data_IF_327702739222
#
_entry.id   IF_327702739222
#
_cell.length_a   1.000
_cell.length_b   1.000
_cell.length_c   1.000
_cell.angle_alpha   90.00
_cell.angle_beta   90.00
_cell.angle_gamma   90.00
#
_symmetry.space_group_name_H-M   'P 1'
#
loop_
_entity.id
_entity.type
_entity.pdbx_description
1 polymer ?
#
# COMPACT_ATOMS: atom_id res chain seq x y z
N UNK A 1 -1.73 18.97 54.89
CA UNK A 1 -3.36 18.62 54.34
C UNK A 1 -3.36 19.07 53.15
N UNK A 2 -3.25 18.74 52.10
CA UNK A 2 -4.19 18.55 50.85
C UNK A 2 -3.32 17.69 49.81
N UNK A 3 -4.03 16.72 49.85
CA UNK A 3 -3.42 16.15 48.83
C UNK A 3 -4.84 14.67 48.60
N UNK A 4 -5.29 14.67 47.07
CA UNK A 4 -6.57 14.32 47.20
C UNK A 4 -7.49 15.45 46.41
N UNK A 5 -7.28 15.44 44.83
CA UNK A 5 -8.45 15.44 43.71
C UNK A 5 -7.21 15.67 42.41
N UNK A 6 -7.52 14.73 42.15
CA UNK A 6 -6.48 14.43 40.47
C UNK A 6 -6.45 12.64 40.53
N UNK A 7 -8.44 12.19 40.14
CA UNK A 7 -8.61 10.98 40.15
C UNK A 7 -9.68 10.79 39.64
N UNK A 8 -10.17 11.71 38.59
CA UNK A 8 -11.50 11.53 38.45
C UNK A 8 -12.08 12.18 37.20
N UNK A 9 -11.79 12.22 36.48
CA UNK A 9 -11.70 12.66 34.79
C UNK A 9 -11.27 11.93 33.77
N UNK A 10 -10.82 10.41 33.60
CA UNK A 10 -10.19 9.90 32.85
C UNK A 10 -11.25 8.51 33.16
N UNK A 11 -12.64 8.65 33.76
CA UNK A 11 -13.69 7.59 33.08
C UNK A 11 -14.80 7.75 32.52
N UNK A 12 -15.12 8.94 31.99
CA UNK A 12 -16.17 9.45 31.02
C UNK A 12 -15.76 9.78 29.39
N UNK A 13 -15.05 9.03 29.15
CA UNK A 13 -14.30 8.93 27.50
C UNK A 13 -14.74 7.86 26.84
N UNK A 14 -15.24 6.28 27.48
CA UNK A 14 -15.32 4.88 27.42
C UNK A 14 -16.65 4.90 26.62
N UNK A 15 -17.74 5.81 26.91
CA UNK A 15 -19.31 5.41 26.56
C UNK A 15 -19.63 6.32 26.08
N UNK A 16 -19.39 6.83 24.63
CA UNK A 16 -20.59 7.32 23.35
C UNK A 16 -19.23 6.85 22.00
N UNK A 17 -19.25 5.87 21.53
CA UNK A 17 -19.03 5.24 20.72
C UNK A 17 -19.86 3.52 19.97
N UNK A 18 -20.69 3.81 20.80
CA UNK A 18 -21.36 2.16 20.23
C UNK A 18 -22.62 2.56 19.94
N UNK A 19 -22.98 3.35 18.60
CA UNK A 19 -24.45 3.37 18.04
C UNK A 19 -24.06 2.06 17.04
N UNK A 20 -24.81 1.03 17.50
CA UNK A 20 -24.63 -0.01 16.50
C UNK A 20 -25.17 0.18 15.01
N UNK A 21 -24.15 -0.89 14.27
CA UNK A 21 -24.93 -1.22 12.99
C UNK A 21 -25.29 -2.69 12.95
N UNK A 22 -26.64 -3.21 13.37
CA UNK A 22 -26.86 -4.48 13.36
C UNK A 22 -27.33 -4.76 11.56
N UNK A 23 -26.37 -5.68 11.29
CA UNK A 23 -26.64 -6.36 10.12
C UNK A 23 -25.98 -7.26 9.74
N UNK A 24 -26.47 -8.44 10.13
CA UNK A 24 -25.74 -9.36 10.16
C UNK A 24 -24.43 -10.19 9.58
N UNK A 25 -23.37 -9.81 9.11
CA UNK A 25 -22.15 -9.73 9.46
C UNK A 25 -21.54 -10.10 10.89
N UNK A 26 -20.65 -11.13 11.10
CA UNK A 26 -20.60 -11.39 12.42
C UNK A 26 -18.94 -10.36 12.55
N UNK A 27 -18.87 -9.55 13.77
CA UNK A 27 -17.96 -8.78 14.23
C UNK A 27 -16.57 -8.97 13.98
N UNK A 28 -16.40 -8.38 13.00
CA UNK A 28 -14.78 -9.04 12.93
C UNK A 28 -13.91 -7.78 13.68
N UNK A 29 -13.17 -8.72 14.52
CA UNK A 29 -12.24 -7.71 15.12
C UNK A 29 -10.48 -7.99 14.89
N UNK A 30 -10.32 -6.56 14.29
CA UNK A 30 -9.27 -6.36 14.27
C UNK A 30 -8.14 -5.96 15.71
N UNK A 31 -7.41 -6.36 15.79
CA UNK A 31 -6.33 -5.86 16.72
C UNK A 31 -5.41 -5.45 16.23
N UNK A 32 -5.52 -3.55 16.55
CA UNK A 32 -4.56 -2.64 16.23
C UNK A 32 -4.15 -1.79 17.85
N UNK A 33 -2.85 -1.53 17.56
CA UNK A 33 -2.20 -0.56 18.67
C UNK A 33 -2.36 0.62 17.89
N UNK A 34 -2.37 1.78 18.66
CA UNK A 34 -1.73 3.19 18.35
C UNK A 34 -0.75 3.07 18.34
N UNK A 35 -0.44 4.06 17.51
CA UNK A 35 1.26 4.42 17.78
C UNK A 35 1.67 5.32 18.97
N UNK A 36 2.89 5.01 19.33
CA UNK A 36 4.16 5.57 20.56
C UNK A 36 3.39 6.96 20.46
N UNK A 37 3.36 7.77 21.59
CA UNK A 37 3.06 9.12 21.87
C UNK A 37 4.29 9.67 22.04
N UNK A 38 3.73 10.72 21.06
CA UNK A 38 5.80 11.32 20.86
C UNK A 38 6.22 11.81 22.24
N UNK A 39 7.42 10.69 21.90
CA UNK A 39 8.36 10.90 23.49
C UNK A 39 8.90 9.83 23.90
N UNK A 40 8.07 9.06 23.52
CA UNK A 40 8.22 7.46 24.25
C UNK A 40 9.55 6.72 23.30
N UNK A 41 10.91 7.30 22.77
CA UNK A 41 11.77 6.95 22.60
C UNK A 41 12.30 5.77 23.45
N UNK A 42 12.27 4.81 23.87
CA UNK A 42 13.21 3.68 24.73
C UNK A 42 14.15 3.40 23.71
N UNK A 43 15.21 3.41 24.85
CA UNK A 43 16.50 3.32 25.00
C UNK A 43 16.30 1.95 24.07
N UNK A 44 16.96 2.46 22.42
CA UNK A 44 17.58 1.47 21.50
C UNK A 44 17.19 0.40 21.57
N UNK A 45 17.02 -0.84 22.49
CA UNK A 45 16.83 -2.29 22.43
C UNK A 45 15.26 -2.93 22.47
N UNK A 46 14.65 -2.81 20.99
CA UNK A 46 13.56 -3.56 20.92
C UNK A 46 13.91 -4.52 21.71
N UNK A 47 12.52 -6.09 21.52
CA UNK A 47 13.17 -7.20 22.37
C UNK A 47 13.45 -7.92 21.54
N UNK A 48 14.44 -9.07 21.95
CA UNK A 48 15.20 -9.50 20.62
C UNK A 48 14.48 -10.19 19.66
N UNK A 49 14.78 -10.83 18.50
CA UNK A 49 14.08 -11.48 17.49
C UNK A 49 14.13 -12.42 17.93
N UNK A 50 14.49 -13.36 18.69
CA UNK A 50 13.77 -14.42 18.89
C UNK A 50 12.35 -14.66 20.13
N UNK A 51 12.04 -13.26 20.22
CA UNK A 51 10.88 -13.12 20.93
C UNK A 51 9.39 -12.44 20.21
N UNK A 52 10.22 -11.49 19.37
CA UNK A 52 9.42 -11.65 18.42
C UNK A 52 8.76 -12.42 17.51
N UNK A 53 9.48 -13.10 17.22
CA UNK A 53 9.10 -14.62 16.29
C UNK A 53 8.66 -15.90 17.32
N UNK A 54 9.03 -15.85 18.32
CA UNK A 54 7.99 -16.59 18.97
C UNK A 54 6.76 -15.69 19.69
N UNK A 55 6.20 -15.06 19.21
CA UNK A 55 4.99 -14.32 20.03
C UNK A 55 4.00 -13.92 18.81
N UNK A 56 4.82 -13.76 17.14
CA UNK A 56 4.03 -13.73 15.85
C UNK A 56 4.20 -15.12 15.19
N UNK A 57 5.31 -15.41 15.43
CA UNK A 57 5.29 -16.85 14.44
C UNK A 57 4.16 -17.97 14.48
N UNK A 58 3.16 -18.31 15.33
CA UNK A 58 2.53 -18.94 15.00
C UNK A 58 1.17 -18.53 14.66
N UNK A 59 0.99 -17.31 14.36
CA UNK A 59 0.11 -16.56 13.66
C UNK A 59 0.45 -16.56 11.84
N UNK A 60 1.66 -16.86 11.93
CA UNK A 60 2.16 -17.26 10.03
C UNK A 60 2.10 -18.10 9.88
N UNK A 61 1.48 -18.04 8.53
CA UNK A 61 0.98 -19.02 7.78
C UNK A 61 2.06 -19.78 6.33
N UNK A 62 1.75 -20.52 5.88
CA UNK A 62 2.05 -20.92 4.49
C UNK A 62 0.50 -21.04 3.76
N UNK A 63 0.44 -20.29 2.49
CA UNK A 63 -0.49 -20.47 1.65
C UNK A 63 0.31 -21.08 0.37
N UNK A 64 -0.85 -22.81 0.34
CA UNK A 64 -0.42 -23.35 -0.55
C UNK A 64 -1.11 -23.45 -1.69
N UNK A 65 -1.26 -23.37 -2.85
CA UNK A 65 -2.26 -22.81 -4.05
C UNK A 65 -1.49 -24.16 -5.21
N UNK A 66 -3.21 -24.56 -5.73
CA UNK A 66 -3.09 -25.22 -6.42
C UNK A 66 -3.60 -24.80 -8.46
N UNK A 67 -2.89 -24.39 -9.26
CA UNK A 67 -3.55 -23.88 -10.57
C UNK A 67 -2.92 -24.79 -11.84
N UNK A 68 -4.42 -25.10 -12.77
CA UNK A 68 -4.04 -25.58 -13.68
C UNK A 68 -3.11 -25.09 -14.84
N UNK A 69 -2.88 -23.89 -14.75
CA UNK A 69 -2.38 -22.76 -15.64
C UNK A 69 -0.94 -22.45 -15.22
N UNK A 70 -0.60 -22.00 -14.29
CA UNK A 70 0.41 -22.00 -13.42
C UNK A 70 1.53 -23.12 -12.58
N UNK A 71 0.49 -24.49 -12.31
CA UNK A 71 0.76 -25.01 -11.67
C UNK A 71 1.12 -24.95 -10.21
N UNK A 72 1.58 -25.73 -9.36
CA UNK A 72 1.69 -25.81 -7.88
C UNK A 72 2.58 -24.43 -7.54
N UNK A 73 2.17 -23.26 -6.67
CA UNK A 73 2.35 -22.41 -5.98
C UNK A 73 2.61 -22.21 -4.55
N UNK A 74 3.07 -20.99 -3.98
CA UNK A 74 2.90 -20.59 -2.75
C UNK A 74 3.43 -19.77 -2.08
N UNK A 75 2.97 -19.02 -1.09
CA UNK A 75 3.63 -18.04 -0.39
C UNK A 75 3.47 -18.50 0.97
N UNK A 76 3.31 -17.01 1.49
CA UNK A 76 3.21 -16.96 3.30
C UNK A 76 2.08 -16.06 3.24
N UNK A 77 1.15 -16.19 4.71
CA UNK A 77 0.10 -14.86 4.99
C UNK A 77 0.24 -15.25 6.60
N UNK A 78 -0.80 -14.51 7.53
CA UNK A 78 -0.50 -14.36 8.23
C UNK A 78 -2.57 -13.71 8.55
N UNK A 79 -2.70 -14.65 10.06
CA UNK A 79 -3.79 -14.80 11.37
C UNK A 79 -4.48 -13.01 11.16
N UNK A 80 -5.33 -12.46 9.99
CA UNK A 80 -6.10 -11.62 10.88
C UNK A 80 -6.53 -11.16 12.28
N UNK A 81 -7.63 -11.92 12.24
CA UNK A 81 -8.68 -12.24 13.10
C UNK A 81 -9.18 -13.73 13.63
N UNK A 82 -9.94 -13.67 14.53
CA UNK A 82 -10.74 -15.25 15.28
C UNK A 82 -11.96 -15.83 13.92
N UNK A 83 -11.95 -14.77 13.69
CA UNK A 83 -12.89 -15.65 12.11
C UNK A 83 -12.41 -16.30 11.59
N UNK A 84 -10.89 -16.68 10.94
CA UNK A 84 -10.06 -17.33 10.41
C UNK A 84 -9.93 -16.41 9.00
N UNK A 85 -10.18 -15.06 9.02
CA UNK A 85 -9.31 -14.06 7.98
C UNK A 85 -7.70 -14.44 7.74
N UNK A 86 -7.24 -14.60 6.67
CA UNK A 86 -5.55 -14.86 6.74
C UNK A 86 -5.55 -13.53 5.43
N UNK A 87 -4.63 -12.68 6.18
CA UNK A 87 -3.93 -12.06 4.65
C UNK A 87 -3.16 -12.32 3.94
N UNK A 88 -2.70 -12.18 2.37
CA UNK A 88 -1.49 -12.99 1.91
C UNK A 88 -1.65 -11.94 0.59
N UNK A 89 -0.55 -11.83 -0.21
CA UNK A 89 -0.48 -10.87 -1.62
C UNK A 89 -1.61 -11.40 -2.99
N UNK A 90 -1.53 -10.23 -3.19
CA UNK A 90 -2.72 -11.16 -4.53
C UNK A 90 -2.31 -11.48 -5.76
N UNK A 91 -0.59 -11.84 -5.85
CA UNK A 91 -0.10 -12.66 -6.73
C UNK A 91 0.28 -13.95 -5.97
N UNK A 92 0.16 -14.45 -4.59
CA UNK A 92 0.41 -15.38 -4.13
C UNK A 92 -0.60 -16.47 -4.29
N UNK A 93 -2.26 -16.13 -5.03
CA UNK A 93 -3.67 -16.41 -4.78
C UNK A 93 -3.93 -16.70 -6.24
N UNK A 94 -3.04 -15.38 -7.00
CA UNK A 94 -3.54 -15.26 -8.65
C UNK A 94 -4.11 -16.55 -9.69
N UNK A 95 -5.19 -16.78 -10.19
CA UNK A 95 -5.57 -17.91 -10.47
C UNK A 95 -5.40 -19.28 -10.09
N UNK A 96 -5.47 -19.33 -8.76
CA UNK A 96 -5.71 -20.34 -8.05
C UNK A 96 -7.19 -21.02 -8.12
N UNK A 97 -7.15 -22.35 -8.29
CA UNK A 97 -8.42 -23.38 -8.22
C UNK A 97 -8.43 -24.34 -7.04
N UNK A 98 -7.56 -24.16 -6.10
CA UNK A 98 -7.57 -24.31 -4.74
C UNK A 98 -6.41 -23.62 -3.92
N UNK A 99 -6.82 -23.17 -2.88
CA UNK A 99 -6.31 -22.67 -2.14
C UNK A 99 -6.30 -23.60 -0.72
N UNK A 100 -4.50 -23.43 -0.02
CA UNK A 100 -4.85 -24.50 1.61
C UNK A 100 -4.16 -23.04 2.17
N UNK A 101 -4.22 -23.62 3.50
CA UNK A 101 -3.66 -22.75 4.47
C UNK A 101 -3.00 -23.68 5.61
N UNK A 102 -1.77 -23.76 5.79
CA UNK A 102 -0.84 -24.84 6.92
C UNK A 102 -0.01 -24.00 7.80
N UNK A 103 -1.08 -24.14 9.17
CA UNK A 103 -0.29 -23.92 10.15
C UNK A 103 0.62 -23.90 10.87
N UNK A 104 0.94 -22.85 11.53
CA UNK A 104 3.08 -23.45 12.50
C UNK A 104 2.34 -24.33 13.34
N UNK A 105 1.43 -24.93 13.52
CA UNK A 105 0.63 -26.31 14.34
C UNK A 105 1.06 -27.33 13.62
N UNK A 106 1.36 -27.30 12.10
CA UNK A 106 1.14 -28.30 11.31
C UNK A 106 -0.07 -28.78 10.22
N UNK A 107 -1.25 -28.45 11.09
CA UNK A 107 -2.36 -28.50 10.89
C UNK A 107 -2.78 -27.86 9.33
N UNK A 108 -3.32 -28.48 8.70
CA UNK A 108 -3.56 -27.78 7.22
C UNK A 108 -5.76 -27.95 7.38
N UNK A 109 -5.68 -26.60 6.68
CA UNK A 109 -7.37 -26.04 6.27
C UNK A 109 -7.47 -25.58 4.90
N UNK A 110 -8.27 -25.90 4.55
CA UNK A 110 -8.83 -25.41 2.81
C UNK A 110 -9.11 -23.89 3.08
N UNK A 111 -8.67 -22.99 2.18
CA UNK A 111 -9.25 -22.05 2.64
C UNK A 111 -10.14 -21.49 0.92
N UNK A 112 -11.14 -20.59 1.67
CA UNK A 112 -11.70 -19.85 0.42
C UNK A 112 -11.45 -18.47 0.33
N UNK A 113 -10.63 -17.68 -1.05
CA UNK A 113 -10.59 -16.20 -1.39
C UNK A 113 -12.09 -15.90 -0.94
N UNK A 114 -12.13 -14.62 0.06
CA UNK A 114 -13.02 -13.48 0.35
C UNK A 114 -12.67 -12.77 -1.20
N UNK A 115 -11.36 -12.12 -1.46
CA UNK A 115 -11.60 -11.46 -2.26
C UNK A 115 -10.32 -10.88 -2.58
N UNK A 116 -9.40 -10.21 -3.48
CA UNK A 116 -8.69 -9.80 -3.58
C UNK A 116 -8.16 -8.38 -4.74
N UNK A 117 -7.12 -7.85 -4.27
CA UNK A 117 -6.57 -6.28 -4.99
C UNK A 117 -5.53 -6.56 -5.64
N UNK A 118 -5.39 -7.07 -6.63
CA UNK A 118 -4.32 -6.73 -7.83
C UNK A 118 -3.44 -5.67 -7.58
N UNK A 119 -4.30 -4.04 -7.32
CA UNK A 119 -3.79 -3.01 -7.93
C UNK A 119 -2.48 -2.58 -6.46
N UNK A 120 -2.81 -3.17 -5.10
CA UNK A 120 -2.27 -3.13 -4.25
C UNK A 120 -1.03 -4.31 -3.46
N UNK A 121 -1.48 -5.31 -4.52
CA UNK A 121 -0.59 -6.98 -4.00
C UNK A 121 -1.36 -7.36 -3.00
N UNK A 122 -2.46 -7.01 -2.65
CA UNK A 122 -3.29 -7.88 -1.00
C UNK A 122 -4.70 -8.76 -1.71
N UNK A 123 -4.16 -9.99 -0.88
CA UNK A 123 -5.43 -10.77 -1.16
C UNK A 123 -6.35 -11.07 0.57
N UNK A 124 -7.21 -11.37 0.15
CA UNK A 124 -8.06 -11.86 1.93
C UNK A 124 -8.37 -13.30 1.52
N UNK A 125 -8.15 -14.41 2.53
CA UNK A 125 -8.66 -15.32 2.03
C UNK A 125 -9.16 -16.16 3.42
N UNK A 126 -10.41 -16.81 3.84
CA UNK A 126 -10.52 -17.33 4.70
C UNK A 126 -10.62 -19.05 5.25
N UNK A 127 -10.91 -19.22 6.18
CA UNK A 127 -10.58 -20.99 6.43
C UNK A 127 -11.46 -21.05 7.74
N UNK A 128 -11.94 -22.32 7.46
CA UNK A 128 -12.92 -22.89 8.80
C UNK A 128 -12.04 -23.35 9.68
N UNK A 129 -11.12 -22.84 10.69
CA UNK A 129 -10.34 -23.08 11.25
C UNK A 129 -10.78 -23.52 13.06
N UNK A 130 -10.92 -24.75 13.50
CA UNK A 130 -11.52 -24.78 15.13
C UNK A 130 -10.36 -23.84 16.14
N UNK A 131 -11.25 -23.31 16.70
CA UNK A 131 -10.74 -22.78 18.17
C UNK A 131 -9.59 -23.38 18.50
N UNK A 132 -8.43 -22.32 19.10
CA UNK A 132 -6.64 -22.27 19.80
C UNK A 132 -5.86 -22.70 18.15
N UNK A 133 -6.36 -22.27 17.02
CA UNK A 133 -5.25 -22.65 15.56
C UNK A 133 -5.27 -21.58 15.31
N UNK A 134 -6.23 -20.40 15.43
CA UNK A 134 -6.31 -19.22 14.79
C UNK A 134 -4.88 -18.32 15.96
N UNK A 135 -4.28 -17.87 15.69
CA UNK A 135 -3.16 -16.59 16.33
C UNK A 135 -3.32 -15.43 15.84
N UNK A 136 -4.04 -14.19 15.97
CA UNK A 136 -3.95 -12.95 15.26
C UNK A 136 -2.93 -12.01 15.51
N UNK A 137 -2.02 -12.14 14.32
CA UNK A 137 -1.20 -10.83 14.36
C UNK A 137 -1.84 -9.24 14.81
N UNK A 138 -1.33 -8.46 15.29
CA UNK A 138 -1.66 -6.89 15.93
C UNK A 138 -1.03 -6.43 14.68
N UNK A 139 -1.97 -5.28 14.28
CA UNK A 139 -1.60 -4.29 13.20
C UNK A 139 -1.18 -3.07 13.81
N UNK A 140 -0.14 -2.82 13.39
CA UNK A 140 0.60 -1.59 13.72
C UNK A 140 -0.14 -0.57 12.64
N UNK A 141 1.18 0.39 12.35
CA UNK A 141 0.27 2.10 11.82
C UNK A 141 1.83 2.15 11.46
N UNK A 142 1.69 2.18 9.52
CA UNK A 142 2.51 2.32 8.60
C UNK A 142 2.77 3.87 8.53
N UNK A 143 2.44 4.28 8.90
CA UNK A 143 2.58 6.41 8.71
C UNK A 143 3.69 6.67 9.95
N UNK A 144 3.15 5.76 10.44
CA UNK A 144 4.54 6.30 12.15
C UNK A 144 5.93 5.14 11.79
N UNK A 145 6.01 5.16 11.26
CA UNK A 145 6.90 4.38 10.44
C UNK A 145 8.68 5.24 10.27
N UNK A 146 9.44 5.06 10.88
CA UNK A 146 10.71 5.62 10.57
C UNK A 146 11.74 4.90 9.59
N UNK A 147 12.81 5.78 8.74
CA UNK A 147 13.66 5.17 8.19
C UNK A 147 14.94 4.71 9.70
N UNK A 148 15.50 3.30 9.34
CA UNK A 148 16.49 3.16 10.23
C UNK A 148 15.67 2.39 11.48
N UNK A 149 14.40 2.38 11.38
CA UNK A 149 13.88 1.56 12.86
C UNK A 149 14.31 -0.11 12.17
N UNK A 150 14.43 -1.32 13.01
CA UNK A 150 14.57 -2.66 13.12
C UNK A 150 13.16 -3.90 12.92
N UNK A 151 13.47 -4.00 11.72
CA UNK A 151 12.25 -4.75 11.44
C UNK A 151 12.67 -6.32 11.51
N UNK A 152 11.60 -7.37 11.66
CA UNK A 152 11.80 -8.96 11.48
C UNK A 152 10.50 -8.91 10.35
N UNK A 153 11.14 -9.94 9.08
CA UNK A 153 10.11 -10.43 8.19
C UNK A 153 10.17 -11.94 8.47
N UNK A 154 8.53 -12.87 8.41
CA UNK A 154 8.58 -13.43 8.67
C UNK A 154 7.83 -14.53 8.05
N UNK A 155 8.47 -15.47 7.16
CA UNK A 155 7.64 -16.40 6.02
C UNK A 155 7.78 -17.74 6.26
N UNK A 156 6.84 -18.87 5.91
CA UNK A 156 7.00 -20.09 5.61
C UNK A 156 7.29 -20.67 4.21
N UNK A 157 8.45 -20.27 3.46
CA UNK A 157 8.71 -20.32 2.08
C UNK A 157 8.38 -22.23 1.80
N UNK A 158 7.96 -22.80 0.87
CA UNK A 158 8.13 -24.22 0.37
C UNK A 158 7.87 -24.94 1.70
N UNK A 159 7.09 -24.86 2.47
CA UNK A 159 6.48 -25.74 4.15
C UNK A 159 7.97 -26.68 4.35
N UNK A 160 8.95 -26.06 4.51
CA UNK A 160 10.68 -26.32 5.00
C UNK A 160 10.45 -25.43 6.67
N UNK A 161 9.45 -24.95 6.89
CA UNK A 161 9.31 -24.32 8.16
C UNK A 161 9.69 -22.74 7.93
N UNK A 162 9.27 -21.86 9.22
CA UNK A 162 9.16 -20.69 9.77
C UNK A 162 10.60 -20.02 9.17
N UNK A 163 10.26 -19.58 8.36
CA UNK A 163 12.08 -18.37 7.81
C UNK A 163 11.29 -16.93 8.40
N UNK A 164 13.00 -16.68 9.10
CA UNK A 164 13.13 -15.50 9.53
C UNK A 164 14.01 -14.44 9.41
N UNK A 165 13.98 -13.73 8.79
CA UNK A 165 14.87 -12.43 8.14
C UNK A 165 14.72 -11.02 8.86
N UNK A 166 15.84 -10.54 9.94
CA UNK A 166 16.32 -9.30 10.15
C UNK A 166 16.71 -8.06 9.48
N UNK A 167 16.19 -6.97 9.67
CA UNK A 167 16.75 -5.67 9.01
C UNK A 167 16.89 -4.54 9.83
N UNK A 168 16.45 -3.32 8.73
CA UNK A 168 15.76 -2.14 9.02
C UNK A 168 14.89 -1.21 7.70
N UNK A 169 14.08 -0.69 8.43
CA UNK A 169 13.51 0.09 7.51
C UNK A 169 14.34 1.29 6.94
N UNK A 170 14.47 0.98 5.16
CA UNK A 170 15.44 1.57 4.71
C UNK A 170 15.39 2.35 3.86
N UNK A 171 13.84 2.61 3.65
CA UNK A 171 13.11 3.92 3.03
C UNK A 171 11.26 3.50 3.02
N UNK A 172 10.62 4.51 3.60
CA UNK A 172 9.35 4.84 3.42
C UNK A 172 8.90 6.13 2.13
N UNK A 173 7.84 5.68 1.64
CA UNK A 173 7.16 6.23 0.50
C UNK A 173 7.58 6.02 -0.52
N UNK A 174 8.07 4.57 -1.17
CA UNK A 174 8.88 4.30 -2.04
C UNK A 174 7.57 3.20 -3.41
N UNK A 175 7.38 4.16 -4.30
CA UNK A 175 6.53 3.82 -5.45
C UNK A 175 6.80 2.68 -5.94
N UNK A 176 6.33 1.43 -5.86
CA UNK A 176 6.75 -0.15 -6.48
C UNK A 176 5.20 -0.04 -7.48
N UNK A 177 5.58 -1.14 -8.47
CA UNK A 177 4.72 -1.76 -9.44
C UNK A 177 4.06 -2.84 -8.78
N UNK A 178 2.95 -3.03 -8.43
CA UNK A 178 1.86 -3.98 -8.66
C UNK A 178 2.13 -4.93 -9.71
N UNK A 179 1.52 -5.90 -9.66
CA UNK A 179 1.60 -7.36 -10.58
C UNK A 179 0.43 -6.69 -11.95
N UNK A 180 -0.25 -5.62 -11.85
CA UNK A 180 -0.91 -5.21 -12.48
C UNK A 180 -0.60 -4.03 -13.47
N UNK A 181 0.86 -3.69 -13.09
CA UNK A 181 1.34 -2.49 -13.75
C UNK A 181 1.14 -1.36 -12.67
N UNK A 182 0.06 -1.41 -12.37
CA UNK A 182 -0.10 -0.16 -11.31
C UNK A 182 0.91 0.44 -10.30
N UNK A 183 0.83 1.58 -9.46
CA UNK A 183 1.90 1.86 -8.43
C UNK A 183 1.81 1.84 -6.75
N UNK A 184 1.89 0.62 -6.24
CA UNK A 184 1.53 0.98 -5.00
C UNK A 184 2.45 2.49 -4.28
N UNK A 185 2.19 3.23 -3.86
CA UNK A 185 2.53 4.29 -3.50
C UNK A 185 3.99 4.55 -2.37
N UNK A 186 3.20 4.15 -1.34
CA UNK A 186 3.88 4.16 0.16
C UNK A 186 4.61 2.64 0.56
N UNK A 187 5.01 2.14 -0.18
CA UNK A 187 6.03 0.57 0.24
C UNK A 187 7.16 1.09 0.88
N UNK A 188 6.64 0.05 1.81
CA UNK A 188 8.25 0.28 2.87
C UNK A 188 9.44 -0.73 2.09
N UNK A 189 10.12 0.17 2.20
CA UNK A 189 11.81 -0.73 1.90
C UNK A 189 12.81 -1.08 3.01
N UNK A 190 13.18 -2.38 3.01
CA UNK A 190 13.81 -2.98 3.67
C UNK A 190 15.37 -3.56 3.08
N UNK A 191 16.07 -4.22 3.85
CA UNK A 191 17.06 -4.78 3.74
C UNK A 191 17.07 -6.19 4.56
N UNK A 192 15.56 -6.56 5.31
CA UNK A 192 15.19 -7.54 5.48
C UNK A 192 15.32 -8.50 4.24
N UNK A 193 16.00 -9.56 4.18
CA UNK A 193 15.84 -11.01 3.15
C UNK A 193 13.97 -11.27 2.90
N UNK A 194 14.16 -10.20 1.83
CA UNK A 194 12.84 -10.76 1.19
C UNK A 194 13.01 -11.87 -0.34
N UNK A 195 12.64 -13.05 -0.22
CA UNK A 195 12.95 -13.94 -1.08
C UNK A 195 11.36 -14.65 -1.43
N UNK A 196 11.38 -15.17 -2.70
CA UNK A 196 10.20 -16.32 -3.25
C UNK A 196 9.94 -16.97 -1.55
N UNK A 197 8.30 -17.21 -0.86
CA UNK A 197 7.88 -18.23 -0.01
C UNK A 197 7.59 -16.91 1.13
N UNK A 198 8.47 -15.40 1.05
CA UNK A 198 8.04 -14.83 1.97
C UNK A 198 7.01 -13.66 1.87
N UNK A 199 6.44 -13.76 0.35
CA UNK A 199 5.45 -13.11 -0.04
C UNK A 199 4.47 -13.08 0.67
N UNK A 200 3.23 -12.29 1.44
CA UNK A 200 2.09 -12.38 1.73
C UNK A 200 2.03 -12.49 3.29
N UNK A 201 3.70 -12.87 3.90
CA UNK A 201 4.08 -12.73 5.16
C UNK A 201 4.83 -11.48 5.98
N UNK A 202 4.46 -11.14 7.41
CA UNK A 202 3.96 -9.89 8.06
C UNK A 202 5.71 -9.42 8.02
N UNK A 203 5.82 -8.48 7.65
CA UNK A 203 6.94 -7.39 8.29
C UNK A 203 6.40 -6.97 9.36
N UNK A 204 6.99 -7.08 10.09
CA UNK A 204 6.79 -7.28 12.09
C UNK A 204 7.90 -5.72 12.20
N UNK A 205 7.72 -4.37 13.33
CA UNK A 205 8.44 -4.02 14.31
C UNK A 205 9.00 -4.60 15.02
N UNK A 206 9.98 -4.15 16.08
CA UNK A 206 10.58 -4.81 16.96
C UNK A 206 9.46 -5.07 18.21
N UNK A 207 8.33 -4.87 18.61
CA UNK A 207 7.69 -5.19 18.91
C UNK A 207 6.55 -6.19 18.79
N UNK A 208 7.05 -6.76 17.25
CA UNK A 208 5.93 -8.22 17.18
C UNK A 208 4.48 -7.43 16.35
N UNK A 209 4.72 -5.89 15.86
CA UNK A 209 3.21 -5.34 15.15
C UNK A 209 3.54 -5.40 13.97
N UNK A 210 2.98 -6.01 13.23
CA UNK A 210 2.21 -5.78 11.73
C UNK A 210 3.03 -4.21 10.98
N UNK A 211 3.49 -4.13 10.71
CA UNK A 211 3.81 -2.35 9.13
C UNK A 211 3.74 -2.67 7.98
N UNK A 212 4.20 -3.58 7.68
CA UNK A 212 3.36 -4.35 6.37
C UNK A 212 3.22 -5.66 5.79
N UNK A 213 3.21 -5.30 4.74
CA UNK A 213 2.90 -7.05 3.76
C UNK A 213 4.08 -7.25 3.40
N UNK A 214 5.04 -8.23 3.34
CA UNK A 214 6.67 -8.57 2.45
C UNK A 214 5.83 -9.04 1.24
N UNK A 215 6.08 -8.19 0.13
CA UNK A 215 5.41 -8.16 -1.60
C UNK A 215 6.89 -8.86 -2.40
N UNK A 216 7.57 -7.48 -2.99
CA UNK A 216 8.57 -8.06 -3.92
C UNK A 216 10.54 -7.55 -3.66
N UNK A 217 11.00 -8.00 -4.43
CA UNK A 217 12.34 -7.67 -4.22
C UNK A 217 12.71 -6.42 -5.38
N UNK A 218 14.07 -5.32 -5.37
CA UNK A 218 14.27 -5.00 -6.25
C UNK A 218 15.48 -5.62 -6.86
N UNK A 219 15.38 -6.23 -7.88
CA UNK A 219 16.38 -7.31 -8.33
C UNK A 219 17.06 -7.21 -9.86
N UNK A 220 17.83 -7.58 -10.54
CA UNK A 220 18.38 -7.67 -11.54
C UNK A 220 18.77 -9.43 -11.68
N UNK A 221 18.88 -9.62 -10.66
CA UNK A 221 19.43 -11.04 -11.47
C UNK A 221 18.01 -12.02 -10.55
N UNK A 222 17.10 -11.87 -10.07
CA UNK A 222 16.01 -12.64 -9.75
C UNK A 222 15.96 -13.11 -8.39
N UNK A 223 17.24 -12.81 -7.74
CA UNK A 223 17.26 -12.97 -6.34
C UNK A 223 17.92 -11.45 -5.38
N UNK A 224 17.56 -11.81 -4.08
CA UNK A 224 17.70 -10.64 -3.09
C UNK A 224 18.97 -10.18 -3.06
N UNK A 225 18.93 -8.80 -3.56
CA UNK A 225 20.53 -7.81 -3.77
C UNK A 225 20.48 -7.13 -2.73
N UNK A 226 19.57 -6.97 -1.80
CA UNK A 226 19.60 -6.10 -0.70
C UNK A 226 18.50 -4.70 -0.40
N UNK A 227 17.71 -4.80 -1.33
CA UNK A 227 16.30 -4.44 -1.61
C UNK A 227 15.04 -5.35 -1.48
N UNK A 228 14.26 -5.09 -0.60
CA UNK A 228 13.04 -5.55 -0.17
C UNK A 228 12.22 -4.49 -0.05
N UNK A 229 10.62 -4.98 -0.33
CA UNK A 229 9.07 -3.73 -0.14
C UNK A 229 8.55 -4.70 0.66
N UNK A 230 7.47 -4.29 1.08
CA UNK A 230 6.61 -4.46 1.68
C UNK A 230 5.27 -3.31 1.72
N UNK A 231 4.11 -3.98 1.53
CA UNK A 231 3.02 -3.49 1.84
C UNK A 231 2.71 -2.39 2.85
N UNK A 232 2.56 -1.40 2.79
CA UNK A 232 2.23 -0.69 3.98
C UNK A 232 0.83 -1.30 4.66
N UNK A 233 1.07 -1.46 6.12
CA UNK A 233 -0.35 -2.01 6.66
C UNK A 233 -1.51 -0.77 6.95
N UNK A 234 -1.33 0.40 6.48
CA UNK A 234 -2.46 1.23 6.44
C UNK A 234 -3.25 0.78 5.31
N UNK A 235 -2.38 0.41 3.93
CA UNK A 235 -3.57 0.60 2.91
C UNK A 235 -3.89 -0.94 3.01
N UNK A 236 -3.21 -2.35 3.82
CA UNK A 236 -3.61 -3.50 3.84
C UNK A 236 -5.04 -3.29 4.77
N UNK A 237 -5.19 -2.43 5.33
CA UNK A 237 -6.18 -2.24 6.61
C UNK A 237 -7.44 -1.74 5.71
N UNK A 238 -6.90 -0.87 4.77
CA UNK A 238 -7.96 -0.04 3.75
C UNK A 238 -8.55 -1.31 2.95
N UNK A 239 -7.46 -1.86 2.26
CA UNK A 239 -8.53 -3.14 1.53
C UNK A 239 -9.15 -4.38 1.67
N UNK A 240 -8.95 -4.72 3.29
CA UNK A 240 -9.16 -5.72 3.82
C UNK A 240 -10.80 -5.28 4.37
N UNK A 241 -10.96 -4.11 4.44
CA UNK A 241 -11.82 -3.93 5.36
C UNK A 241 -13.11 -3.61 4.13
N UNK A 242 -12.71 -3.49 3.25
CA UNK A 242 -13.89 -3.07 1.87
C UNK A 242 -13.61 -4.70 1.43
N UNK A 243 -12.84 -5.83 1.45
CA UNK A 243 -13.21 -7.18 1.09
C UNK A 243 -13.72 -7.92 2.00
N UNK A 244 -14.06 -7.61 3.26
CA UNK A 244 -14.74 -8.16 4.09
C UNK A 244 -16.27 -7.85 4.10
N UNK A 245 -16.32 -6.14 3.48
CA UNK A 245 -17.30 -5.62 4.08
C UNK A 245 -18.55 -6.08 2.11
N UNK A 246 -17.11 -6.20 1.20
CA UNK A 246 -18.26 -6.13 -0.18
C UNK A 246 -17.79 -7.18 -1.19
N UNK A 247 -16.72 -8.03 -1.00
CA UNK A 247 -15.68 -8.76 -1.18
C UNK A 247 -15.11 -8.29 -2.39
N UNK A 248 -15.23 -6.81 -2.93
CA UNK A 248 -14.49 -6.20 -3.71
C UNK A 248 -13.71 -4.97 -3.43
N UNK A 249 -12.87 -4.25 -3.99
CA UNK A 249 -11.83 -3.15 -3.35
C UNK A 249 -12.58 -2.12 -4.60
N UNK A 250 -12.74 -0.76 -4.59
CA UNK A 250 -13.25 -0.18 -5.13
C UNK A 250 -11.53 1.13 -5.04
N UNK A 251 -11.48 1.50 -6.45
CA UNK A 251 -9.84 2.17 -6.11
C UNK A 251 -10.62 3.76 -6.57
N UNK A 252 -10.33 5.00 -6.14
CA UNK A 252 -10.32 6.29 -7.20
C UNK A 252 -10.21 6.14 -8.48
N UNK A 253 -10.01 6.87 -9.48
CA UNK A 253 -9.92 7.19 -11.01
C UNK A 253 -10.22 8.41 -11.40
N UNK A 254 -9.38 9.03 -12.09
CA UNK A 254 -9.70 10.47 -12.73
C UNK A 254 -9.37 10.19 -14.26
N UNK A 255 -8.87 9.12 -14.53
CA UNK A 255 -8.63 8.75 -16.09
C UNK A 255 -7.74 9.50 -16.92
N UNK A 256 -6.44 9.34 -16.32
CA UNK A 256 -5.35 10.74 -16.81
C UNK A 256 -3.59 9.09 -16.67
N UNK A 257 -3.21 9.43 -17.98
CA UNK A 257 -2.10 8.67 -17.79
C UNK A 257 -1.15 9.92 -17.44
N UNK A 258 0.17 9.84 -16.80
CA UNK A 258 1.07 11.22 -16.88
C UNK A 258 2.34 10.44 -17.15
N UNK A 259 3.42 11.81 -18.07
CA UNK A 259 4.77 11.08 -17.95
C UNK A 259 5.27 10.59 -17.20
N UNK A 260 6.50 9.81 -16.88
CA UNK A 260 7.49 9.37 -16.09
C UNK A 260 7.85 10.64 -15.45
N UNK A 261 8.25 11.42 -15.98
CA UNK A 261 9.07 12.44 -15.55
C UNK A 261 8.25 13.39 -15.22
N UNK A 262 8.81 14.52 -14.04
CA UNK A 262 7.67 16.11 -13.38
C UNK A 262 8.88 17.18 -14.12
N UNK A 263 8.44 17.97 -14.21
CA UNK A 263 8.80 19.03 -14.69
C UNK A 263 11.17 19.43 -14.15
N UNK A 264 10.85 19.00 -12.70
CA UNK A 264 12.11 19.41 -12.73
C UNK A 264 13.11 17.83 -13.17
N UNK A 265 12.78 16.72 -13.44
CA UNK A 265 13.63 15.84 -14.09
C UNK A 265 13.40 16.10 -15.71
N UNK A 266 12.89 16.70 -16.09
CA UNK A 266 12.76 17.07 -17.48
C UNK A 266 13.67 18.02 -17.68
N UNK A 267 14.07 18.93 -16.78
CA UNK A 267 14.86 19.92 -16.58
C UNK A 267 16.65 19.33 -16.52
N UNK A 268 16.64 18.49 -15.78
CA UNK A 268 17.88 17.81 -15.75
C UNK A 268 17.94 17.04 -17.02
N UNK A 269 16.95 16.26 -17.22
CA UNK A 269 17.68 15.41 -18.74
C UNK A 269 17.69 16.10 -19.55
N UNK A 270 16.72 17.31 -20.08
CA UNK A 270 17.14 18.12 -21.00
C UNK A 270 18.56 18.98 -21.17
N UNK A 271 19.00 19.24 -19.99
CA UNK A 271 19.55 19.95 -19.66
C UNK A 271 19.80 21.48 -20.21
N UNK A 272 18.64 21.36 -20.18
CA UNK A 272 17.89 22.84 -19.78
C UNK A 272 17.44 23.68 -18.18
N UNK A 273 17.56 25.02 -17.96
CA UNK A 273 17.31 25.30 -16.77
C UNK A 273 15.70 25.38 -16.52
N UNK A 274 14.84 25.19 -15.45
CA UNK A 274 13.11 25.47 -15.56
C UNK A 274 12.94 26.96 -15.88
N UNK A 275 13.35 27.53 -15.35
CA UNK A 275 13.47 28.81 -16.82
C UNK A 275 13.57 28.74 -18.15
N UNK A 276 14.30 28.04 -18.42
CA UNK A 276 14.56 28.16 -19.96
C UNK A 276 13.40 27.42 -20.36
N UNK A 277 12.89 26.21 -19.57
CA UNK A 277 11.66 25.67 -20.20
C UNK A 277 9.85 26.30 -20.02
N UNK A 278 9.87 27.26 -18.61
CA UNK A 278 9.30 28.53 -18.94
C UNK A 278 9.33 29.51 -19.97
N UNK A 279 10.10 29.81 -20.50
CA UNK A 279 10.46 30.98 -21.21
C UNK A 279 10.19 30.43 -22.33
N UNK A 280 10.86 28.82 -23.43
CA UNK A 280 10.71 29.07 -24.11
C UNK A 280 9.94 28.14 -25.07
N UNK A 281 9.15 27.58 -23.76
CA UNK A 281 8.20 26.33 -24.02
C UNK A 281 7.01 26.18 -23.32
N UNK A 282 6.93 27.62 -22.45
CA UNK A 282 5.76 28.07 -21.66
C UNK A 282 5.29 27.06 -20.31
N UNK A 283 6.28 26.01 -19.88
CA UNK A 283 6.34 24.90 -19.08
C UNK A 283 6.61 25.24 -17.73
N UNK A 284 5.35 25.06 -16.58
CA UNK A 284 5.71 25.74 -15.36
C UNK A 284 6.69 25.26 -14.59
N UNK A 285 7.16 25.87 -13.58
CA UNK A 285 8.10 25.60 -12.91
C UNK A 285 8.38 24.10 -12.44
N UNK A 286 7.23 23.72 -11.59
CA UNK A 286 7.31 22.19 -11.35
C UNK A 286 5.99 21.42 -12.02
N UNK A 287 5.49 20.69 -11.67
CA UNK A 287 4.17 19.62 -12.10
C UNK A 287 4.33 18.18 -12.98
N UNK A 288 3.25 17.95 -12.56
CA UNK A 288 3.20 16.38 -13.72
C UNK A 288 2.26 16.43 -14.67
N UNK A 289 3.09 16.08 -15.86
CA UNK A 289 2.99 16.07 -17.04
C UNK A 289 1.70 15.04 -17.48
N UNK A 290 0.56 15.29 -18.45
CA UNK A 290 -0.28 14.67 -18.70
C UNK A 290 0.42 14.23 -19.96
N UNK A 291 -0.49 12.62 -19.76
CA UNK A 291 0.52 12.38 -21.20
C UNK A 291 -1.08 11.82 -22.31
N UNK A 292 -2.02 11.40 -21.42
CA UNK A 292 -3.06 10.59 -22.13
C UNK A 292 -4.15 10.82 -21.38
N UNK A 293 -5.48 10.87 -21.79
CA UNK A 293 -6.60 11.51 -20.83
C UNK A 293 -7.22 9.95 -21.46
N UNK A 294 -8.05 9.66 -20.66
CA UNK A 294 -9.49 8.81 -21.07
C UNK A 294 -10.34 8.83 -21.13
N UNK A 295 -10.95 8.72 -22.60
CA UNK A 295 -12.38 9.15 -23.58
C UNK A 295 -13.06 9.04 -22.48
N UNK A 296 -13.55 9.83 -22.06
CA UNK A 296 -15.33 9.80 -21.28
C UNK A 296 -14.79 9.44 -19.72
N UNK A 297 -13.94 9.68 -19.47
CA UNK A 297 -13.34 9.65 -17.92
C UNK A 297 -13.51 10.86 -17.53
N UNK A 298 -13.11 11.15 -15.68
CA UNK A 298 -13.82 12.39 -15.33
C UNK A 298 -12.46 13.61 -15.49
N UNK A 299 -11.52 12.98 -15.82
CA UNK A 299 -10.27 14.51 -16.34
C UNK A 299 -10.82 15.20 -17.57
N UNK A 300 -11.11 14.25 -18.68
CA UNK A 300 -11.39 14.57 -19.95
C UNK A 300 -12.62 15.53 -19.56
N UNK A 301 -14.13 15.18 -18.68
CA UNK A 301 -15.34 15.96 -18.65
C UNK A 301 -14.69 17.06 -17.91
N UNK A 302 -13.39 16.91 -17.26
CA UNK A 302 -13.04 18.40 -16.26
C UNK A 302 -12.32 19.28 -17.47
N UNK A 303 -11.92 18.87 -18.85
CA UNK A 303 -11.57 20.01 -19.66
C UNK A 303 -9.89 19.59 -19.50
N UNK A 304 -9.55 18.39 -18.91
CA UNK A 304 -7.79 18.30 -18.63
C UNK A 304 -7.52 17.40 -20.60
N UNK A 305 -6.34 18.06 -20.73
CA UNK A 305 -6.11 17.93 -22.02
C UNK A 305 -4.66 16.66 -21.62
N UNK A 306 -4.54 15.37 -22.41
CA UNK A 306 -3.50 15.00 -22.57
C UNK A 306 -2.56 15.44 -23.88
N UNK A 307 -1.12 14.95 -24.03
CA UNK A 307 -0.16 15.79 -24.78
C UNK A 307 0.69 14.55 -25.25
N UNK A 308 0.47 14.32 -26.63
CA UNK A 308 2.56 13.35 -26.49
C UNK A 308 3.93 13.98 -26.70
N UNK A 309 5.03 13.91 -27.15
CA UNK A 309 6.16 14.40 -27.08
C UNK A 309 6.10 15.80 -28.51
N UNK A 310 6.80 16.71 -28.15
CA UNK A 310 7.01 17.38 -29.63
C UNK A 310 8.25 17.74 -29.49
N UNK A 311 9.35 16.98 -30.95
CA UNK A 311 10.29 17.13 -30.75
C UNK A 311 11.12 18.73 -31.14
N UNK A 312 11.18 19.64 -30.27
CA UNK A 312 11.85 20.89 -30.63
C UNK A 312 13.35 21.37 -30.56
N UNK A 313 14.06 21.66 -31.72
CA UNK A 313 15.50 21.50 -31.37
C UNK A 313 15.87 20.47 -31.07
N UNK A 314 15.90 19.11 -31.47
CA UNK A 314 15.96 17.66 -30.90
C UNK A 314 15.88 17.67 -29.54
N UNK A 315 14.98 18.09 -28.50
CA UNK A 315 14.56 18.10 -27.45
C UNK A 315 12.63 17.46 -27.56
N UNK A 316 13.23 16.49 -27.04
CA UNK A 316 11.68 15.79 -26.48
C UNK A 316 10.84 17.00 -25.27
N UNK A 317 9.72 17.44 -25.51
CA UNK A 317 9.06 18.68 -25.02
C UNK A 317 7.52 18.18 -24.82
N UNK A 318 7.00 17.97 -23.81
CA UNK A 318 5.17 17.35 -23.46
C UNK A 318 4.76 18.65 -23.89
N UNK A 319 3.71 18.35 -24.30
CA UNK A 319 2.70 19.26 -24.99
C UNK A 319 1.30 18.97 -24.17
N UNK A 320 1.46 18.25 -23.56
CA UNK A 320 -0.22 18.15 -22.27
C UNK A 320 -0.09 18.72 -21.28
N UNK A 321 -0.96 19.07 -20.89
CA UNK A 321 -1.65 19.64 -19.67
C UNK A 321 -0.39 19.32 -18.29
N UNK A 322 -0.25 20.14 -17.37
CA UNK A 322 0.82 19.93 -16.63
C UNK A 322 -0.04 20.26 -15.22
N UNK A 323 -0.16 19.68 -14.00
CA UNK A 323 -0.87 19.38 -12.72
C UNK A 323 0.14 19.74 -12.19
N UNK A 324 -0.17 21.10 -11.34
CA UNK A 324 0.76 21.85 -10.61
C UNK A 324 0.33 22.20 -9.04
N UNK A 325 -0.97 21.77 -9.03
CA UNK A 325 -1.51 21.60 -7.22
C UNK A 325 -2.60 20.68 -7.63
N UNK A 326 -3.25 19.95 -5.91
CA UNK A 326 -4.13 19.24 -6.14
C UNK A 326 -4.69 19.48 -4.52
N UNK A 327 -5.86 19.80 -4.15
CA UNK A 327 -6.34 20.03 -2.90
C UNK A 327 -5.73 20.77 -2.08
N UNK A 328 -4.69 21.73 -2.67
CA UNK A 328 -3.91 22.76 -2.31
C UNK A 328 -2.45 22.22 -1.73
N UNK A 329 -2.44 21.18 -2.25
CA UNK A 329 -0.84 20.41 -2.28
C UNK A 329 -0.24 20.84 -3.47
N UNK A 330 1.11 21.57 -3.31
CA UNK A 330 1.76 21.75 -4.61
C UNK A 330 2.31 20.54 -5.38
N UNK A 331 1.93 20.17 -7.01
CA UNK A 331 2.50 18.64 -7.20
C UNK A 331 3.86 19.25 -8.10
N UNK A 332 5.07 17.85 -8.06
CA UNK A 332 5.95 17.60 -8.84
C UNK A 332 6.47 16.63 -9.52
N UNK A 333 5.43 15.49 -9.24
CA UNK A 333 5.96 14.01 -9.88
C UNK A 333 4.36 13.71 -9.84
N UNK A 334 4.27 12.98 -11.22
CA UNK A 334 3.12 11.32 -11.13
C UNK A 334 2.69 11.22 -9.70
N UNK A 335 3.52 10.60 -9.16
CA UNK A 335 3.43 9.70 -7.54
C UNK A 335 2.47 11.02 -6.82
N UNK A 336 3.14 11.98 -6.68
CA UNK A 336 2.09 13.21 -5.96
C UNK A 336 0.37 12.68 -6.33
N UNK A 337 0.45 13.10 -8.12
CA UNK A 337 -0.92 12.86 -8.25
C UNK A 337 -1.63 11.38 -8.05
N UNK A 338 -0.68 10.45 -8.04
CA UNK A 338 -1.19 8.97 -7.67
C UNK A 338 -1.61 8.87 -6.40
N UNK A 339 -0.72 9.28 -4.99
CA UNK A 339 -1.13 9.93 -3.28
C UNK A 339 -2.23 10.35 -3.66
N UNK A 340 -2.72 11.46 -4.26
CA UNK A 340 -3.92 12.87 -3.95
C UNK A 340 -5.87 11.49 -4.30
N UNK A 341 -5.23 10.94 -5.82
CA UNK A 341 -5.92 10.05 -5.93
C UNK A 341 -6.50 9.14 -5.56
N UNK A 342 -5.50 8.28 -4.96
CA UNK A 342 -5.31 6.95 -3.84
C UNK A 342 -5.94 6.53 -2.48
N UNK A 343 -5.92 8.13 -2.33
CA UNK A 343 -6.50 8.30 -0.86
C UNK A 343 -7.93 8.60 -0.79
N UNK A 344 -8.82 9.25 -2.24
CA UNK A 344 -10.41 9.64 -2.78
C UNK A 344 -10.61 8.51 -2.94
N UNK A 345 -11.89 8.76 -2.45
CA UNK A 345 -13.37 7.80 -2.81
C UNK A 345 -13.47 8.17 -4.19
N UNK A 346 -14.45 7.61 -4.71
CA UNK A 346 -15.76 7.60 -5.87
C UNK A 346 -16.26 8.52 -5.58
N UNK A 347 -17.00 9.93 -5.62
CA UNK A 347 -17.73 10.94 -6.00
C UNK A 347 -17.42 11.92 -5.15
N UNK A 348 -16.09 11.75 -4.36
CA UNK A 348 -15.11 12.62 -4.23
C UNK A 348 -14.79 14.01 -4.90
N UNK A 349 -14.01 15.19 -5.12
CA UNK A 349 -14.30 15.95 -5.75
C UNK A 349 -13.24 16.41 -5.61
N UNK A 350 -12.05 16.58 -6.14
CA UNK A 350 -10.86 17.12 -6.36
C UNK A 350 -10.42 18.19 -6.77
N UNK A 351 -10.25 19.16 -6.05
CA UNK A 351 -9.85 20.77 -7.33
C UNK A 351 -8.15 20.99 -6.96
N UNK A 352 -8.21 20.83 -8.95
CA UNK A 352 -6.94 20.91 -10.02
C UNK A 352 -6.58 22.49 -10.44
N UNK A 353 -5.11 22.71 -10.19
CA UNK A 353 -4.63 23.53 -11.03
C UNK A 353 -3.72 22.76 -11.74
N UNK A 354 -4.23 23.45 -13.23
CA UNK A 354 -3.36 22.79 -14.64
C UNK A 354 -3.15 23.83 -15.08
N UNK A 355 -2.50 23.95 -16.12
CA UNK A 355 -1.33 24.75 -16.86
C UNK A 355 -1.05 24.23 -18.26
N UNK A 356 -1.63 24.38 -19.08
CA UNK A 356 -1.31 24.37 -20.47
C UNK A 356 -0.51 24.48 -21.40
N UNK A 357 0.79 24.42 -21.57
CA UNK A 357 1.94 24.91 -22.24
C UNK A 357 1.55 26.00 -22.89
N UNK A 358 2.43 27.53 -22.40
CA UNK A 358 1.88 28.80 -22.97
C UNK A 358 0.65 29.34 -22.34
N UNK A 359 0.09 28.66 -21.33
CA UNK A 359 -1.39 28.92 -20.87
C UNK A 359 -1.35 29.86 -19.77
N UNK A 360 -2.01 30.57 -19.23
CA UNK A 360 -1.93 30.60 -17.52
C UNK A 360 -2.78 29.63 -16.98
N UNK A 361 -2.33 29.85 -15.44
CA UNK A 361 -3.13 28.63 -14.52
C UNK A 361 -4.52 28.88 -14.62
N UNK A 362 -4.68 27.15 -14.76
CA UNK A 362 -6.70 27.25 -14.19
C UNK A 362 -6.46 26.48 -13.23
N UNK A 363 -7.63 26.77 -12.56
CA UNK A 363 -8.94 25.68 -12.02
C UNK A 363 -9.65 25.07 -12.66
N UNK A 364 -9.51 24.07 -12.10
CA UNK A 364 -10.59 22.62 -12.86
C UNK A 364 -11.20 21.65 -11.55
N UNK A 365 -12.02 21.52 -11.64
CA UNK A 365 -12.43 20.24 -10.20
C UNK A 365 -12.85 18.80 -10.86
N UNK A 366 -12.64 17.94 -10.87
CA UNK A 366 -12.37 17.07 -11.17
C UNK A 366 -13.25 15.61 -10.23
N UNK A 367 -14.51 15.10 -10.61
CA UNK A 367 -14.75 14.31 -9.79
C UNK A 367 -14.14 12.73 -9.95
N UNK A 368 -13.92 12.18 -8.80
CA UNK A 368 -13.28 11.19 -9.05
C UNK A 368 -14.90 10.00 -9.29
N UNK A 369 -13.90 9.45 -10.13
CA UNK A 369 -14.49 8.06 -10.82
C UNK A 369 -14.18 6.78 -10.24
N UNK A 370 -14.62 5.33 -10.63
CA UNK A 370 -14.54 4.11 -9.94
C UNK A 370 -13.42 3.97 -10.95
N UNK A 371 -12.43 3.16 -11.14
CA UNK A 371 -11.61 2.68 -11.82
C UNK A 371 -12.00 1.62 -12.80
N UNK A 372 -12.03 1.88 -13.95
CA UNK A 372 -12.66 0.19 -14.44
C UNK A 372 -11.90 -0.61 -14.40
N UNK A 373 -12.41 -1.94 -14.52
CA UNK A 373 -11.32 -3.40 -15.00
C UNK A 373 -10.29 -3.33 -15.56
N UNK A 374 -10.12 -2.55 -16.88
CA UNK A 374 -9.61 -2.81 -17.84
C UNK A 374 -8.82 -1.22 -18.19
N UNK A 375 -8.64 -0.40 -17.05
CA UNK A 375 -7.72 0.52 -17.22
C UNK A 375 -6.49 0.55 -16.90
#
# INVERSE_FOLDING_TARGET
MSAVIGGLVTALFILFGMSGFEDGSGDVTIREVSPPAEGESGDGAGPPVREVYTQSGPGVVSVDVASSEFGPSGGSGFVLDEQGHIVTNQHVVEGAEDVSVRFASGVREDAEIVGEDASTDVALIKVDASEGILEPLTLGDSDSVGVGEPVVAIGNPLNVGISVTTGIVSGVGRPIKAPNDYTIDDAVQTDAAINPGNSGGPLLDSRGTVIGVNAQIASESGGFEGVGFAVPINTVKSVVRQLITTGEVVHGYIGVSMFPVGIGELAAYTGLSKGQLADEYGLPENGAIVSEVASGGPAEEAGIEGGGEEEIEGIPVPTGDVVTEMEGKPISSADDVIEVVNSSKPGDRLALTVVSPGEEPRRVEVTVGVRPDDA
#
